data_IF_812073754593
#
_entry.id   IF_812073754593
#
_cell.length_a   1.000
_cell.length_b   1.000
_cell.length_c   1.000
_cell.angle_alpha   90.00
_cell.angle_beta   90.00
_cell.angle_gamma   90.00
#
_symmetry.space_group_name_H-M   'P 1'
#
loop_
_entity.id
_entity.type
_entity.pdbx_description
1 polymer ?
#
# COMPACT_ATOMS: atom_id res chain seq x y z
N UNK A 1 -15.28 -37.04 -48.64
CA UNK A 1 -15.62 -36.77 -46.98
C UNK A 1 -14.49 -35.99 -46.27
N UNK A 2 -14.39 -35.08 -46.26
CA UNK A 2 -13.16 -34.27 -45.24
C UNK A 2 -14.08 -33.74 -43.92
N UNK A 3 -13.34 -34.05 -42.65
CA UNK A 3 -13.59 -33.83 -41.68
C UNK A 3 -13.54 -32.28 -41.48
N UNK A 4 -14.50 -31.26 -41.25
CA UNK A 4 -14.68 -30.41 -40.64
C UNK A 4 -13.96 -30.59 -39.36
N UNK A 5 -12.28 -29.65 -38.85
CA UNK A 5 -11.86 -29.55 -37.61
C UNK A 5 -12.53 -28.11 -36.78
N UNK A 6 -13.74 -28.29 -36.31
CA UNK A 6 -13.93 -26.97 -35.52
C UNK A 6 -12.56 -26.56 -34.41
N UNK A 7 -11.91 -24.96 -35.02
CA UNK A 7 -11.14 -24.92 -34.41
C UNK A 7 -11.91 -24.19 -32.76
N UNK A 8 -11.67 -24.70 -31.86
CA UNK A 8 -12.41 -24.12 -30.40
C UNK A 8 -11.20 -22.93 -29.97
N UNK A 9 -11.75 -21.11 -30.43
CA UNK A 9 -11.37 -20.10 -29.75
C UNK A 9 -11.53 -20.31 -28.85
N UNK A 10 -10.52 -20.14 -27.82
CA UNK A 10 -10.15 -20.00 -26.57
C UNK A 10 -10.22 -18.97 -25.99
N UNK A 11 -11.10 -18.04 -26.06
CA UNK A 11 -11.15 -16.52 -25.43
C UNK A 11 -10.25 -16.67 -24.08
N UNK A 12 -8.76 -16.11 -24.26
CA UNK A 12 -8.07 -15.77 -22.98
C UNK A 12 -8.14 -14.48 -22.58
N UNK A 13 -8.92 -14.84 -21.42
CA UNK A 13 -9.54 -13.69 -20.52
C UNK A 13 -8.55 -12.53 -20.30
N UNK A 14 -8.41 -11.35 -20.45
CA UNK A 14 -7.20 -10.29 -20.23
C UNK A 14 -7.14 -10.55 -18.50
N UNK A 15 -6.25 -11.15 -17.88
CA UNK A 15 -5.80 -11.07 -16.46
C UNK A 15 -4.86 -10.14 -16.32
N UNK A 16 -5.94 -9.57 -15.25
CA UNK A 16 -4.90 -8.30 -14.96
C UNK A 16 -3.63 -8.29 -14.48
N UNK A 17 -3.02 -7.88 -15.19
CA UNK A 17 -0.91 -7.86 -15.54
C UNK A 17 -0.79 -7.25 -14.19
N UNK A 18 -0.45 -8.19 -12.79
CA UNK A 18 -0.09 -8.62 -12.04
C UNK A 18 1.77 -8.76 -12.61
N UNK A 19 2.68 -7.43 -11.70
CA UNK A 19 4.13 -7.57 -12.17
C UNK A 19 4.73 -8.07 -10.94
N UNK A 20 5.23 -9.07 -11.04
CA UNK A 20 5.69 -9.88 -9.87
C UNK A 20 6.93 -9.28 -9.29
N UNK A 21 6.97 -8.50 -8.58
CA UNK A 21 8.48 -7.92 -7.83
C UNK A 21 10.03 -8.92 -8.05
N UNK A 22 10.30 -8.80 -8.91
CA UNK A 22 12.09 -10.08 -9.18
C UNK A 22 12.44 -10.24 -7.42
N UNK A 23 13.02 -11.46 -7.56
CA UNK A 23 13.68 -11.95 -6.59
C UNK A 23 14.86 -10.87 -6.16
N UNK A 24 15.14 -10.34 -5.41
CA UNK A 24 16.24 -9.85 -5.05
C UNK A 24 15.19 -8.26 -4.80
N UNK A 25 14.16 -7.79 -4.80
CA UNK A 25 13.49 -6.60 -4.19
C UNK A 25 13.71 -5.87 -2.99
N UNK A 26 14.11 -4.83 -3.25
CA UNK A 26 14.24 -4.40 -1.64
C UNK A 26 12.80 -2.97 -1.69
N UNK A 27 12.23 -3.55 -0.44
CA UNK A 27 11.82 -2.67 -0.23
C UNK A 27 11.90 -1.99 1.37
N UNK A 28 12.04 -0.35 1.25
CA UNK A 28 11.83 0.69 2.42
C UNK A 28 10.51 0.76 3.22
N UNK A 29 10.25 1.23 3.74
CA UNK A 29 9.43 1.78 4.31
C UNK A 29 9.60 2.99 5.22
N UNK A 30 8.79 3.93 4.95
CA UNK A 30 8.95 5.65 5.23
C UNK A 30 8.22 5.31 6.40
N UNK A 31 7.49 5.11 6.63
CA UNK A 31 6.06 5.22 7.37
C UNK A 31 5.37 3.75 7.14
N UNK A 32 3.92 3.31 7.82
CA UNK A 32 3.03 2.32 7.67
C UNK A 32 2.67 2.33 6.29
N UNK A 33 2.29 3.62 6.01
CA UNK A 33 1.96 3.58 4.35
C UNK A 33 2.61 4.10 2.84
N UNK A 34 4.26 4.25 3.26
CA UNK A 34 4.72 4.98 1.88
C UNK A 34 6.09 3.93 2.09
N UNK A 35 6.69 4.53 1.27
CA UNK A 35 8.16 3.99 1.14
C UNK A 35 8.75 4.02 -0.16
N UNK A 36 9.57 3.24 -0.37
CA UNK A 36 10.40 3.08 -1.75
C UNK A 36 10.53 1.34 -1.71
N UNK A 37 9.99 1.11 -3.52
CA UNK A 37 10.63 -0.49 -3.79
C UNK A 37 11.24 -0.13 -4.78
N UNK A 38 12.55 -0.93 -5.01
CA UNK A 38 13.69 -0.84 -5.71
C UNK A 38 14.02 0.59 -6.57
N UNK A 39 13.72 1.91 -5.34
CA UNK A 39 14.10 3.06 -5.41
C UNK A 39 12.70 4.16 -6.48
N UNK A 40 11.86 3.09 -6.34
CA UNK A 40 10.42 3.86 -6.84
C UNK A 40 9.56 4.25 -5.80
N UNK A 41 9.20 5.42 -5.55
CA UNK A 41 8.47 6.15 -4.31
C UNK A 41 7.47 5.21 -4.89
N UNK A 42 6.51 5.06 -3.25
CA UNK A 42 4.96 4.30 -3.21
C UNK A 42 4.39 5.19 -2.51
N UNK A 43 3.05 4.83 -2.44
CA UNK A 43 2.12 5.08 -1.38
C UNK A 43 0.95 4.07 -1.52
N UNK A 44 0.42 3.43 -0.80
CA UNK A 44 -0.50 2.53 -0.81
C UNK A 44 -1.92 3.59 -0.93
N UNK A 45 -2.81 2.19 -1.71
CA UNK A 45 -3.69 3.58 -1.90
C UNK A 45 -5.01 3.11 -0.79
N UNK A 46 -5.73 4.14 -0.80
CA UNK A 46 -7.21 3.99 0.17
C UNK A 46 -6.45 3.76 1.84
N UNK A 47 -5.39 4.16 2.11
CA UNK A 47 -5.22 4.21 3.52
C UNK A 47 -4.14 5.19 4.23
N UNK A 48 -4.28 5.52 5.42
CA UNK A 48 -3.67 6.64 5.86
C UNK A 48 -2.97 5.82 7.27
N UNK A 49 -1.54 5.98 7.21
CA UNK A 49 -0.93 5.45 8.80
C UNK A 49 0.11 6.72 9.40
N UNK A 50 0.11 6.23 10.81
CA UNK A 50 0.42 7.69 11.35
C UNK A 50 1.63 8.02 11.25
N UNK A 51 1.99 9.05 11.40
CA UNK A 51 3.15 9.79 10.84
C UNK A 51 4.25 9.44 11.73
N UNK A 52 5.17 9.21 11.23
CA UNK A 52 6.93 8.85 12.30
C UNK A 52 7.58 9.97 12.20
N UNK A 53 7.35 11.55 11.62
CA UNK A 53 8.68 12.54 11.70
C UNK A 53 7.92 13.53 12.57
N UNK A 54 8.76 14.70 12.78
CA UNK A 54 8.45 15.18 14.05
C UNK A 54 7.79 15.50 14.34
N UNK A 55 7.16 15.86 15.84
CA UNK A 55 5.73 16.71 16.26
C UNK A 55 5.68 17.84 15.79
N UNK A 56 4.78 18.80 15.03
CA UNK A 56 4.91 19.91 14.79
C UNK A 56 5.61 20.44 13.46
N UNK A 57 6.24 19.21 12.75
CA UNK A 57 6.87 19.06 11.68
C UNK A 57 6.21 18.94 10.27
N UNK A 58 6.57 19.95 8.85
CA UNK A 58 5.56 19.92 7.95
C UNK A 58 5.83 18.62 7.90
N UNK A 59 4.44 17.74 7.28
CA UNK A 59 3.93 16.03 7.32
C UNK A 59 4.37 15.19 8.31
N UNK A 60 4.89 15.92 9.61
CA UNK A 60 4.87 15.13 10.86
C UNK A 60 3.57 14.83 11.63
N UNK A 61 4.12 14.05 12.53
CA UNK A 61 2.95 13.51 13.79
C UNK A 61 2.17 14.89 14.16
N UNK A 62 1.47 15.11 14.25
CA UNK A 62 0.50 15.85 15.32
C UNK A 62 0.94 16.14 16.64
N UNK A 63 0.83 14.83 17.31
CA UNK A 63 0.95 15.01 18.86
C UNK A 63 2.48 13.70 19.06
N UNK A 64 2.97 13.72 20.05
CA UNK A 64 3.74 12.19 20.19
C UNK A 64 3.29 11.03 20.38
N UNK A 65 1.99 10.87 20.80
CA UNK A 65 1.46 9.63 20.84
C UNK A 65 1.04 8.90 19.03
N UNK A 66 1.19 9.76 17.82
CA UNK A 66 0.95 9.46 16.69
C UNK A 66 2.04 8.92 16.33
N UNK A 67 3.22 9.62 16.69
CA UNK A 67 4.80 9.02 16.35
C UNK A 67 4.68 7.89 16.37
N UNK A 68 4.26 7.57 18.24
CA UNK A 68 5.14 6.23 18.65
C UNK A 68 3.64 5.28 17.70
N UNK A 69 2.74 5.55 17.68
CA UNK A 69 1.73 4.42 16.50
C UNK A 69 2.47 4.59 14.84
N UNK A 70 2.85 5.72 14.63
CA UNK A 70 3.62 5.62 12.98
C UNK A 70 4.85 4.69 13.38
N UNK A 71 5.92 5.13 14.54
CA UNK A 71 6.39 3.65 14.48
C UNK A 71 6.13 2.16 14.80
N UNK A 72 5.35 1.79 15.35
CA UNK A 72 4.58 0.63 15.43
C UNK A 72 4.06 0.36 13.99
N UNK A 73 3.58 0.95 13.88
CA UNK A 73 2.78 0.92 12.33
C UNK A 73 4.12 0.74 11.11
N UNK A 74 5.36 1.25 11.15
CA UNK A 74 6.39 0.68 9.97
C UNK A 74 7.07 -0.36 10.59
N UNK A 75 7.14 -0.56 11.73
CA UNK A 75 7.47 -2.10 11.42
C UNK A 75 7.04 -3.15 11.77
N UNK A 76 5.55 -2.98 11.90
CA UNK A 76 4.38 -4.22 11.09
C UNK A 76 4.68 -4.28 9.77
N UNK A 77 5.07 -3.00 9.13
CA UNK A 77 4.83 -3.41 7.84
C UNK A 77 6.38 -4.28 7.35
N UNK A 78 7.60 -3.64 7.88
CA UNK A 78 8.64 -3.81 7.73
C UNK A 78 8.86 -5.65 8.13
N UNK A 79 8.43 -6.01 8.78
CA UNK A 79 8.17 -7.67 9.47
C UNK A 79 7.35 -8.48 8.41
N UNK A 80 5.95 -7.66 7.96
CA UNK A 80 4.97 -8.10 7.21
C UNK A 80 6.03 -8.14 5.64
N UNK A 81 6.57 -7.71 5.22
CA UNK A 81 7.41 -7.64 3.71
C UNK A 81 8.99 -8.01 4.09
N UNK A 82 9.07 -8.59 5.18
CA UNK A 82 10.62 -9.36 5.24
C UNK A 82 10.58 -10.59 4.63
N UNK A 83 11.24 -10.90 3.73
CA UNK A 83 11.71 -12.42 2.41
C UNK A 83 10.29 -12.59 2.23
N UNK A 84 9.07 -11.89 1.81
CA UNK A 84 8.45 -11.82 1.51
C UNK A 84 8.09 -11.86 0.15
N UNK A 85 7.48 -12.56 -1.00
CA UNK A 85 7.01 -12.58 -1.93
C UNK A 85 6.03 -11.55 -2.39
N UNK A 86 6.38 -10.56 -2.96
CA UNK A 86 5.98 -9.09 -3.11
C UNK A 86 5.63 -9.39 -4.53
N UNK A 87 4.41 -8.55 -4.61
CA UNK A 87 3.30 -8.07 -6.20
C UNK A 87 2.71 -6.98 -5.73
N UNK A 88 3.05 -5.76 -6.72
CA UNK A 88 2.20 -4.72 -6.85
C UNK A 88 0.81 -5.55 -7.69
N UNK A 89 -0.12 -5.34 -7.05
CA UNK A 89 -1.54 -5.53 -7.73
C UNK A 89 -1.95 -4.79 -8.44
N UNK A 90 -2.05 -3.47 -7.80
CA UNK A 90 -2.12 -2.83 -9.17
C UNK A 90 -1.72 -0.95 -8.68
N UNK A 91 -1.79 -0.46 -9.62
CA UNK A 91 -0.71 0.96 -9.91
C UNK A 91 -2.11 2.14 -10.58
N UNK A 92 -1.85 3.15 -9.83
CA UNK A 92 -2.74 4.08 -9.91
C UNK A 92 -2.71 4.97 -10.69
N UNK A 93 -1.07 5.52 -10.40
CA UNK A 93 -0.57 6.50 -11.01
C UNK A 93 0.44 6.97 -10.13
N UNK A 94 0.94 8.14 -10.36
CA UNK A 94 1.08 9.27 -9.26
C UNK A 94 0.69 10.48 -8.41
N UNK A 95 0.62 10.55 -7.27
CA UNK A 95 0.18 11.52 -6.64
C UNK A 95 1.06 12.71 -6.55
N UNK A 96 0.52 13.94 -5.88
CA UNK A 96 1.10 15.46 -6.06
C UNK A 96 2.75 14.89 -5.51
N UNK A 97 2.99 14.30 -4.77
CA UNK A 97 4.47 14.38 -4.66
C UNK A 97 5.17 13.33 -5.53
N UNK A 98 4.77 12.83 -6.46
CA UNK A 98 5.81 11.91 -7.43
C UNK A 98 5.53 10.28 -7.09
N UNK A 99 4.54 10.04 -6.08
CA UNK A 99 4.40 8.53 -5.49
C UNK A 99 3.63 7.67 -5.92
N UNK A 100 4.35 6.97 -6.88
CA UNK A 100 3.10 5.73 -7.70
C UNK A 100 2.13 5.35 -6.48
N UNK A 101 0.90 5.59 -6.86
CA UNK A 101 -0.18 4.90 -5.72
C UNK A 101 -0.51 3.64 -5.94
N UNK A 102 -0.13 2.95 -5.41
CA UNK A 102 -0.18 0.92 -5.38
C UNK A 102 -1.06 0.36 -4.65
N UNK A 103 -1.66 -1.02 -4.82
CA UNK A 103 -2.08 -1.76 -3.85
C UNK A 103 -0.90 -3.03 -3.94
N UNK A 104 -0.30 -3.76 -2.66
CA UNK A 104 0.82 -4.73 -3.03
C UNK A 104 0.05 -5.50 -1.75
N UNK A 105 0.95 -7.04 -2.40
CA UNK A 105 0.58 -8.07 -1.46
C UNK A 105 1.88 -8.67 -1.44
N UNK A 106 1.92 -9.39 0.15
CA UNK A 106 2.83 -10.29 0.67
C UNK A 106 2.57 -11.16 0.87
N UNK A 107 3.56 -12.52 0.01
CA UNK A 107 2.73 -13.98 -0.01
C UNK A 107 1.38 -13.85 0.12
N UNK A 108 0.63 -13.45 -0.92
CA UNK A 108 -0.69 -13.07 -1.28
C UNK A 108 -2.08 -12.60 -0.04
N UNK A 109 -1.15 -11.94 0.52
CA UNK A 109 -2.05 -11.28 1.38
C UNK A 109 -2.05 -9.73 0.90
N UNK A 110 -3.32 -9.01 0.75
CA UNK A 110 -2.99 -7.87 1.08
C UNK A 110 -2.30 -7.12 2.06
N UNK A 111 -1.22 -5.88 1.96
CA UNK A 111 -0.54 -5.42 3.05
C UNK A 111 -1.54 -4.29 3.74
N UNK A 112 -1.77 -3.43 3.08
CA UNK A 112 -2.93 -2.83 3.55
C UNK A 112 -4.49 -3.32 4.30
N UNK A 113 -4.98 -4.17 3.74
CA UNK A 113 -5.74 -4.75 4.43
C UNK A 113 -5.61 -5.34 6.33
N UNK A 114 -3.89 -5.90 5.77
CA UNK A 114 -3.01 -7.03 7.19
C UNK A 114 -3.00 -5.45 7.88
N UNK A 115 -2.49 -4.42 7.38
CA UNK A 115 -2.65 -3.34 8.35
C UNK A 115 -3.38 -2.72 9.41
N UNK A 116 -4.45 -2.71 8.26
CA UNK A 116 -6.25 -2.59 8.94
C UNK A 116 -6.60 -3.19 10.34
N UNK A 117 -6.57 -4.30 9.51
CA UNK A 117 -6.89 -5.30 10.61
C UNK A 117 -5.95 -5.57 11.73
N UNK A 118 -4.81 -5.40 12.10
CA UNK A 118 -3.73 -4.99 13.15
C UNK A 118 -3.79 -3.79 13.77
N UNK A 119 -4.83 -2.71 13.27
CA UNK A 119 -5.12 -1.85 13.73
C UNK A 119 -3.86 -0.53 13.32
N UNK A 120 -3.21 -0.69 12.44
CA UNK A 120 -1.90 0.15 12.14
C UNK A 120 -1.89 1.40 11.40
N UNK A 121 -3.20 0.94 10.10
CA UNK A 121 -3.57 1.88 9.23
C UNK A 121 -5.22 1.74 9.26
N UNK A 122 -5.64 3.31 8.66
CA UNK A 122 -6.81 3.58 9.02
C UNK A 122 -7.35 3.44 7.46
N UNK A 123 -8.96 3.55 7.24
CA UNK A 123 -9.36 3.78 5.75
C UNK A 123 -9.15 5.58 5.77
N UNK A 124 -8.72 5.39 4.27
CA UNK A 124 -9.17 6.70 3.36
C UNK A 124 -9.19 6.88 2.42
N UNK A 125 -10.48 6.64 1.83
CA UNK A 125 -10.82 6.74 0.32
C UNK A 125 -10.54 7.52 -0.67
N UNK A 126 -9.76 7.21 -1.73
CA UNK A 126 -9.66 8.43 -2.74
C UNK A 126 -10.25 7.96 -4.19
N UNK A 127 -10.84 8.96 -4.56
CA UNK A 127 -11.22 8.97 -5.79
C UNK A 127 -10.15 9.77 -7.11
N UNK A 128 -9.29 8.89 -7.70
CA UNK A 128 -8.45 9.68 -8.52
C UNK A 128 -7.50 9.99 -7.37
N UNK A 129 -7.05 11.77 -7.01
CA UNK A 129 -6.37 12.62 -6.30
C UNK A 129 -7.00 13.07 -5.27
N UNK A 130 -8.89 12.75 -5.13
CA UNK A 130 -9.50 13.24 -4.62
C UNK A 130 -9.55 12.33 -3.53
N UNK A 131 -9.38 12.92 -1.65
CA UNK A 131 -10.40 12.26 -0.61
C UNK A 131 -11.34 11.94 -0.68
N UNK A 132 -12.31 11.19 0.05
CA UNK A 132 -13.71 11.19 -0.44
C UNK A 132 -13.83 11.49 1.46
N UNK A 133 -12.80 11.31 2.07
CA UNK A 133 -13.33 11.49 3.95
C UNK A 133 -11.93 12.49 4.43
N UNK A 134 -12.13 13.24 5.26
CA UNK A 134 -11.36 13.31 6.02
C UNK A 134 -9.70 12.66 6.87
N UNK A 135 -8.74 13.05 6.58
CA UNK A 135 -7.92 12.06 6.95
C UNK A 135 -7.97 11.33 8.25
N UNK A 136 -7.60 10.66 8.61
CA UNK A 136 -8.09 10.12 10.44
C UNK A 136 -6.92 10.84 11.06
N UNK A 137 -7.56 11.10 12.77
CA UNK A 137 -6.88 11.65 13.26
C UNK A 137 -6.40 10.78 14.25
N UNK A 138 -5.39 10.34 14.35
CA UNK A 138 -4.54 9.46 15.24
C UNK A 138 -4.44 9.77 16.49
N UNK A 139 -4.06 11.50 17.11
CA UNK A 139 -4.43 11.74 18.63
C UNK A 139 -5.21 11.91 18.62
N UNK A 140 -6.61 11.70 17.58
CA UNK A 140 -7.90 11.55 19.11
C UNK A 140 -7.66 9.95 20.17
N UNK A 141 -7.23 8.69 18.87
CA UNK A 141 -7.43 7.84 19.57
C UNK A 141 -7.09 7.79 20.92
N UNK A 142 -6.02 8.48 21.76
CA UNK A 142 -5.85 8.70 22.75
C UNK A 142 -6.89 9.02 24.06
N UNK A 143 -7.92 9.72 23.41
CA UNK A 143 -8.75 9.79 24.60
C UNK A 143 -9.82 8.71 24.51
N UNK A 144 -9.80 8.19 23.90
CA UNK A 144 -11.18 6.59 24.16
C UNK A 144 -10.44 5.53 25.01
#
# INVERSE_FOLDING_TARGET
MLPLFAVLACCADPLAQTNPVSAGTTIYWSDGDSGRIDGMKFRLANVDAPETGGVGARGGAKCEFERELGYDAKEFMVELTRNADLVITSSSGQDRYEREVITLSANGQDVAEAGKAAGHLGDWPHKGRKALSKKPDWCALRLG
#
